data_IF_089951180715
#
_entry.id   IF_089951180715
#
_cell.length_a   1.000
_cell.length_b   1.000
_cell.length_c   1.000
_cell.angle_alpha   90.00
_cell.angle_beta   90.00
_cell.angle_gamma   90.00
#
_symmetry.space_group_name_H-M   'P 1'
#
loop_
_entity.id
_entity.type
_entity.pdbx_description
1 polymer ?
#
# COMPACT_ATOMS: atom_id res chain seq x y z
N UNK A 1 -5.25 11.47 16.90
CA UNK A 1 -6.47 10.39 16.84
C UNK A 1 -6.93 10.19 18.51
N UNK A 2 -6.61 9.53 18.93
CA UNK A 2 -7.17 9.00 20.29
C UNK A 2 -7.14 10.03 21.77
N UNK A 3 -6.76 10.50 21.85
CA UNK A 3 -6.43 11.77 23.17
C UNK A 3 -7.55 12.77 22.53
N UNK A 4 -7.00 13.61 21.38
CA UNK A 4 -8.49 14.44 20.77
C UNK A 4 -10.10 14.19 20.42
N UNK A 5 -9.73 13.17 20.21
CA UNK A 5 -11.33 12.59 20.58
C UNK A 5 -12.41 12.34 22.16
N UNK A 6 -11.09 12.20 23.13
CA UNK A 6 -11.97 12.45 24.72
C UNK A 6 -11.76 13.58 25.23
N UNK A 7 -11.14 14.53 24.51
CA UNK A 7 -10.92 16.14 24.58
C UNK A 7 -9.81 16.09 25.91
N UNK A 8 -8.99 15.34 25.46
CA UNK A 8 -7.57 15.21 26.45
C UNK A 8 -6.22 15.63 25.85
N UNK A 9 -5.36 15.59 26.11
CA UNK A 9 -3.98 15.68 25.58
C UNK A 9 -2.62 15.07 26.61
N UNK A 10 -1.67 15.29 25.39
CA UNK A 10 -0.01 14.41 26.23
C UNK A 10 0.13 15.22 27.82
N UNK A 11 0.84 14.67 28.77
CA UNK A 11 1.27 15.80 29.79
C UNK A 11 1.87 16.97 29.16
N UNK A 12 2.07 17.77 30.17
CA UNK A 12 3.22 19.17 29.62
C UNK A 12 4.32 19.15 30.16
N UNK A 13 4.80 18.14 31.01
CA UNK A 13 6.05 17.62 31.34
C UNK A 13 6.62 17.30 30.75
N UNK A 14 6.44 16.54 29.75
CA UNK A 14 7.31 15.36 29.49
C UNK A 14 7.63 15.75 27.61
N UNK A 15 8.28 15.51 27.12
CA UNK A 15 9.09 15.53 25.23
C UNK A 15 7.65 14.17 24.72
N UNK A 16 6.94 14.49 23.15
CA UNK A 16 6.48 13.59 22.71
C UNK A 16 7.11 13.96 21.64
N UNK A 17 7.27 12.98 21.13
CA UNK A 17 8.42 12.72 19.63
C UNK A 17 7.95 11.45 18.98
N UNK A 18 7.80 10.97 17.60
CA UNK A 18 7.41 10.00 16.69
C UNK A 18 8.43 9.46 15.68
N UNK A 19 8.92 8.38 15.70
CA UNK A 19 9.76 7.99 14.54
C UNK A 19 9.10 7.05 14.06
N UNK A 20 8.34 6.97 12.57
CA UNK A 20 7.16 6.33 12.43
C UNK A 20 7.97 5.05 11.06
N UNK A 21 8.33 3.93 11.01
CA UNK A 21 9.04 3.16 9.80
C UNK A 21 7.61 3.22 8.99
N UNK A 22 7.92 3.66 7.52
CA UNK A 22 7.37 3.03 6.31
C UNK A 22 7.08 1.46 6.03
N UNK A 23 7.02 1.12 6.76
CA UNK A 23 7.10 -0.54 6.38
C UNK A 23 6.73 -1.54 7.92
N UNK A 24 6.58 -3.16 7.59
CA UNK A 24 6.23 -3.56 8.54
C UNK A 24 7.34 -3.79 9.58
N UNK A 25 7.05 -3.94 10.65
CA UNK A 25 8.41 -4.52 11.73
C UNK A 25 9.40 -5.59 11.05
N UNK A 26 8.93 -6.73 10.44
CA UNK A 26 9.71 -8.19 10.03
C UNK A 26 10.96 -7.20 9.11
N UNK A 27 10.42 -6.12 7.91
CA UNK A 27 10.96 -5.75 7.17
C UNK A 27 12.45 -4.83 7.59
N UNK A 28 11.81 -4.27 8.80
CA UNK A 28 12.47 -2.90 9.36
C UNK A 28 13.76 -3.90 9.63
N UNK A 29 13.75 -5.22 10.64
CA UNK A 29 14.74 -6.27 11.24
C UNK A 29 15.40 -6.41 9.63
N UNK A 30 14.79 -6.82 8.68
CA UNK A 30 15.37 -7.73 8.15
C UNK A 30 16.25 -6.83 6.85
N UNK A 31 16.05 -5.70 6.63
CA UNK A 31 16.60 -4.79 5.65
C UNK A 31 17.61 -4.19 6.22
N UNK A 32 17.59 -3.81 7.88
CA UNK A 32 18.92 -3.46 8.80
C UNK A 32 19.83 -4.60 9.04
N UNK A 33 19.63 -6.24 8.78
CA UNK A 33 20.46 -6.86 8.63
C UNK A 33 20.84 -7.42 7.61
N UNK A 34 20.22 -6.42 6.28
CA UNK A 34 21.17 -6.49 4.86
C UNK A 34 21.84 -5.31 5.10
N UNK A 35 21.75 -4.33 5.82
CA UNK A 35 22.95 -3.18 6.12
C UNK A 35 23.72 -3.22 6.21
N UNK A 36 24.06 -4.78 7.20
CA UNK A 36 25.63 -4.79 7.62
C UNK A 36 26.23 -4.80 7.20
N UNK A 37 26.16 -5.65 5.37
CA UNK A 37 27.37 -5.61 4.28
C UNK A 37 26.94 -4.81 3.40
N UNK A 38 26.19 -3.76 3.05
CA UNK A 38 25.38 -3.11 1.90
C UNK A 38 25.33 -1.69 2.74
N UNK A 39 25.67 -0.85 2.61
CA UNK A 39 25.62 0.68 3.33
C UNK A 39 24.27 0.92 2.67
N UNK A 40 23.29 2.04 3.71
CA UNK A 40 21.88 2.18 3.14
C UNK A 40 20.60 1.70 3.44
N UNK A 41 20.74 0.19 3.42
CA UNK A 41 19.68 -0.77 3.43
C UNK A 41 18.94 -0.76 5.12
N UNK A 42 17.39 -0.30 4.75
CA UNK A 42 16.67 -0.58 6.02
C UNK A 42 15.34 0.04 5.59
N UNK A 43 14.70 0.31 6.11
CA UNK A 43 12.80 0.83 5.87
C UNK A 43 12.90 2.93 5.87
N UNK A 44 12.67 3.29 5.01
CA UNK A 44 12.38 4.82 5.74
C UNK A 44 11.78 5.30 6.51
N UNK A 45 11.73 6.32 7.56
CA UNK A 45 10.63 6.56 8.69
C UNK A 45 10.51 8.43 8.29
N UNK A 46 9.16 8.86 8.54
CA UNK A 46 8.18 9.84 9.11
C UNK A 46 8.90 9.69 10.28
N UNK A 47 9.54 11.40 10.71
CA UNK A 47 9.45 11.50 12.12
C UNK A 47 8.49 12.66 12.87
N UNK A 48 8.28 12.75 13.65
CA UNK A 48 7.11 14.26 14.17
C UNK A 48 8.01 14.78 15.83
N UNK A 49 7.89 15.95 15.73
CA UNK A 49 7.95 16.59 17.45
C UNK A 49 6.71 16.98 17.55
N UNK A 50 5.98 16.47 18.31
CA UNK A 50 4.99 16.86 19.00
C UNK A 50 5.04 17.86 20.20
N UNK A 51 6.08 17.56 20.94
CA UNK A 51 6.54 18.52 22.55
C UNK A 51 7.98 18.23 22.47
N UNK A 52 8.27 19.42 22.49
CA UNK A 52 9.75 19.60 22.98
C UNK A 52 10.01 20.99 24.46
N UNK A 53 10.32 20.23 25.89
CA UNK A 53 10.03 20.86 26.89
C UNK A 53 11.01 20.92 27.20
N UNK A 54 12.77 20.74 26.48
CA UNK A 54 13.89 21.13 26.92
C UNK A 54 14.89 21.27 25.57
N UNK A 55 14.64 21.04 24.51
CA UNK A 55 15.34 21.61 23.39
C UNK A 55 16.32 19.88 22.78
N UNK A 56 15.90 18.92 23.43
CA UNK A 56 16.66 17.78 22.64
C UNK A 56 15.35 16.74 22.04
N UNK A 57 14.41 17.05 21.66
CA UNK A 57 13.37 16.44 21.23
C UNK A 57 13.69 15.73 19.86
N UNK A 58 14.16 16.54 19.03
CA UNK A 58 14.72 16.91 17.10
C UNK A 58 16.02 15.58 17.39
N UNK A 59 16.77 16.22 18.04
CA UNK A 59 17.74 15.25 18.27
C UNK A 59 17.74 13.88 18.73
N UNK A 60 16.79 13.67 19.36
CA UNK A 60 16.28 12.52 20.09
C UNK A 60 15.69 11.32 19.03
N UNK A 61 14.95 11.98 18.33
CA UNK A 61 13.64 11.56 17.17
C UNK A 61 14.86 11.28 15.94
N UNK A 62 16.05 12.00 15.76
CA UNK A 62 16.74 11.72 14.37
C UNK A 62 17.37 10.71 14.85
N UNK A 63 18.50 10.51 16.21
CA UNK A 63 19.41 9.47 16.71
C UNK A 63 18.23 8.31 16.61
N UNK A 64 17.16 8.44 17.37
CA UNK A 64 16.38 7.12 17.05
C UNK A 64 16.06 6.19 15.34
N UNK A 65 15.81 7.65 15.15
CA UNK A 65 15.33 7.01 13.32
C UNK A 65 16.94 6.36 12.54
N UNK A 66 17.76 7.06 12.77
CA UNK A 66 18.44 6.43 12.30
C UNK A 66 19.56 5.24 13.35
N UNK A 67 19.16 5.24 14.15
CA UNK A 67 19.72 3.93 15.28
C UNK A 67 18.59 2.63 14.35
N UNK A 68 17.38 3.06 14.16
CA UNK A 68 16.99 1.77 13.34
C UNK A 68 17.11 1.37 12.26
N UNK A 69 17.95 2.58 11.46
CA UNK A 69 18.65 2.02 10.15
C UNK A 69 17.88 2.81 9.01
N UNK A 70 17.17 3.62 9.43
CA UNK A 70 16.32 4.16 8.43
C UNK A 70 17.60 4.76 7.03
N UNK A 71 17.19 4.58 5.37
CA UNK A 71 17.66 5.09 4.53
C UNK A 71 17.98 6.59 4.52
N UNK A 72 16.46 7.36 4.72
CA UNK A 72 16.10 8.43 4.92
C UNK A 72 15.25 8.74 5.57
N UNK A 73 15.14 9.99 6.52
CA UNK A 73 14.11 10.16 7.65
C UNK A 73 13.17 11.82 7.23
N UNK A 74 12.04 11.77 7.10
CA UNK A 74 11.07 13.07 6.70
C UNK A 74 10.73 13.48 7.86
N UNK A 75 10.21 14.97 8.21
CA UNK A 75 9.53 15.43 8.92
C UNK A 75 8.49 15.21 8.71
N UNK A 76 7.44 15.36 9.66
CA UNK A 76 5.66 15.41 9.51
C UNK A 76 5.25 15.81 10.82
N UNK A 77 3.87 15.65 11.09
CA UNK A 77 3.43 15.75 12.40
C UNK A 77 2.61 14.56 13.15
N UNK A 78 2.03 14.30 14.05
CA UNK A 78 2.23 13.38 14.62
C UNK A 78 0.30 13.17 14.49
N UNK A 79 0.15 14.21 13.66
CA UNK A 79 -1.84 14.42 13.00
C UNK A 79 -1.57 13.99 11.48
N UNK A 80 -0.77 14.28 10.47
CA UNK A 80 -0.30 13.45 9.37
C UNK A 80 -0.48 12.17 9.34
N UNK A 81 1.02 12.04 9.77
CA UNK A 81 1.06 10.82 10.35
C UNK A 81 -0.10 9.88 10.24
N UNK A 82 -1.08 9.84 11.56
CA UNK A 82 -1.49 9.30 11.80
C UNK A 82 -2.86 8.89 10.86
N UNK A 83 -3.34 10.52 10.39
CA UNK A 83 -4.26 10.06 9.08
C UNK A 83 -3.87 9.34 7.85
N UNK A 84 -2.34 9.57 7.37
CA UNK A 84 -2.08 9.27 6.22
C UNK A 84 -1.65 7.80 7.00
N UNK A 85 -1.11 7.34 7.59
CA UNK A 85 -0.68 6.07 7.83
C UNK A 85 -2.20 4.57 8.08
N UNK A 86 -2.75 5.13 9.13
CA UNK A 86 -4.19 4.20 9.03
C UNK A 86 -5.38 4.29 7.97
N UNK A 87 -5.04 5.19 7.30
CA UNK A 87 -5.66 5.69 5.75
C UNK A 87 -5.01 4.35 4.92
N UNK A 88 -3.85 4.52 4.91
CA UNK A 88 -2.95 3.68 4.17
C UNK A 88 -3.02 2.23 3.94
N UNK A 89 -2.54 2.03 5.01
CA UNK A 89 -3.18 0.62 5.75
C UNK A 89 -4.40 -0.36 4.95
N UNK A 90 -5.38 0.68 5.05
CA UNK A 90 -6.63 0.11 4.53
C UNK A 90 -7.07 0.61 3.21
N UNK A 91 -5.84 1.60 2.31
CA UNK A 91 -6.00 1.44 0.89
C UNK A 91 -5.10 0.68 0.50
N UNK A 92 -3.73 1.52 -0.97
CA UNK A 92 -3.29 0.41 -1.20
C UNK A 92 -2.18 -0.59 -0.79
N UNK A 93 -1.65 -0.46 0.43
CA UNK A 93 -0.75 -0.63 1.44
C UNK A 93 -1.14 -2.08 1.62
N UNK A 94 -2.44 -2.44 2.02
CA UNK A 94 -3.03 -3.84 2.44
C UNK A 94 -4.23 -4.04 2.09
N UNK A 95 -5.05 -3.20 2.47
CA UNK A 95 -6.57 -3.38 2.19
C UNK A 95 -7.09 -3.67 1.17
N UNK A 96 -7.10 -2.22 -0.26
CA UNK A 96 -7.51 -1.94 -0.98
C UNK A 96 -6.86 -3.43 -2.27
N UNK A 97 -5.41 -3.29 -1.92
CA UNK A 97 -4.90 -4.54 -3.10
C UNK A 97 -5.04 -5.75 -2.48
N UNK A 98 -5.74 -6.40 -1.54
CA UNK A 98 -6.20 -7.43 -0.63
C UNK A 98 -7.75 -7.29 -1.89
N UNK A 99 -8.52 -6.40 -1.45
CA UNK A 99 -9.56 -6.41 -2.64
C UNK A 99 -9.60 -6.86 -4.38
N UNK A 100 -8.45 -5.76 -4.47
CA UNK A 100 -8.16 -5.74 -6.41
C UNK A 100 -8.18 -7.27 -6.09
N UNK A 101 -6.48 -7.99 -6.12
CA UNK A 101 -6.31 -9.22 -5.95
C UNK A 101 -7.38 -10.06 -6.12
N UNK A 102 -8.24 -10.45 -5.18
CA UNK A 102 -9.37 -11.26 -4.65
C UNK A 102 -10.53 -11.29 -6.03
N UNK A 103 -10.70 -9.68 -6.60
CA UNK A 103 -12.13 -9.30 -7.13
C UNK A 103 -11.74 -9.94 -9.15
N UNK A 104 -10.09 -8.91 -9.18
CA UNK A 104 -9.90 -10.06 -10.41
C UNK A 104 -9.33 -11.57 -10.39
N UNK A 105 -9.42 -11.64 -9.43
CA UNK A 105 -9.20 -13.11 -9.63
C UNK A 105 -10.45 -14.34 -10.08
N UNK A 106 -11.72 -13.63 -9.46
CA UNK A 106 -13.20 -13.83 -9.59
C UNK A 106 -13.27 -13.69 -11.05
N UNK A 107 -13.20 -12.12 -11.58
CA UNK A 107 -13.17 -11.62 -12.77
C UNK A 107 -12.79 -12.70 -13.84
N UNK A 108 -11.69 -12.44 -13.85
CA UNK A 108 -10.72 -13.68 -15.11
C UNK A 108 -11.32 -15.17 -15.39
N UNK A 109 -11.31 -15.96 -13.92
CA UNK A 109 -12.13 -17.08 -13.78
C UNK A 109 -13.70 -16.98 -14.39
N UNK A 110 -14.65 -15.54 -14.52
CA UNK A 110 -15.36 -15.60 -14.83
C UNK A 110 -15.43 -15.20 -16.23
N UNK A 111 -13.87 -14.95 -16.77
CA UNK A 111 -14.09 -14.83 -18.19
C UNK A 111 -13.32 -15.87 -18.91
N UNK A 112 -13.71 -17.24 -18.18
CA UNK A 112 -12.61 -18.49 -18.54
C UNK A 112 -10.92 -18.78 -18.29
N UNK A 113 -10.60 -18.19 -17.65
CA UNK A 113 -8.89 -19.04 -16.99
C UNK A 113 -9.43 -19.26 -15.98
N UNK A 114 -8.73 -20.22 -16.17
CA UNK A 114 -7.97 -21.21 -15.25
C UNK A 114 -7.32 -20.50 -14.17
N UNK A 115 -7.87 -21.34 -12.82
CA UNK A 115 -7.47 -20.49 -11.33
C UNK A 115 -6.46 -20.06 -11.28
N UNK A 116 -5.02 -21.00 -11.72
CA UNK A 116 -4.05 -20.81 -11.78
C UNK A 116 -3.19 -19.57 -12.49
N UNK A 117 -4.01 -19.69 -13.63
CA UNK A 117 -3.65 -18.22 -14.67
C UNK A 117 -4.30 -17.06 -13.70
N UNK A 118 -5.21 -16.76 -13.13
CA UNK A 118 -6.13 -16.29 -12.64
C UNK A 118 -5.38 -15.55 -11.78
N UNK A 119 -5.15 -16.66 -10.70
CA UNK A 119 -3.81 -16.25 -9.80
C UNK A 119 -2.28 -15.29 -10.12
N UNK A 120 -1.94 -15.64 -11.51
CA UNK A 120 -0.87 -15.47 -11.73
C UNK A 120 -1.13 -14.05 -12.01
N UNK A 121 -2.26 -13.86 -13.03
CA UNK A 121 -2.51 -12.35 -13.79
C UNK A 121 -3.10 -11.35 -12.71
N UNK A 122 -3.76 -12.28 -11.38
CA UNK A 122 -3.99 -11.22 -10.71
C UNK A 122 -2.53 -11.12 -9.57
N UNK A 123 -2.82 -11.84 -8.75
CA UNK A 123 -1.84 -11.51 -7.60
C UNK A 123 -0.23 -11.72 -7.96
N UNK A 124 0.19 -12.31 -8.71
CA UNK A 124 1.37 -12.46 -8.94
C UNK A 124 2.05 -11.37 -9.95
N UNK A 125 1.06 -10.86 -10.68
CA UNK A 125 1.59 -10.16 -11.57
C UNK A 125 1.69 -8.62 -10.94
N UNK A 126 0.61 -8.34 -10.10
CA UNK A 126 0.78 -6.88 -9.14
C UNK A 126 2.27 -7.14 -7.89
N UNK A 127 2.18 -8.53 -7.14
CA UNK A 127 3.24 -8.45 -6.25
C UNK A 127 4.83 -8.91 -6.98
N UNK A 128 4.70 -9.14 -8.13
CA UNK A 128 6.14 -9.64 -9.13
C UNK A 128 6.31 -8.40 -9.82
N UNK A 129 6.08 -8.57 -10.87
CA UNK A 129 6.79 -7.62 -12.01
C UNK A 129 6.29 -6.08 -11.95
N UNK A 130 4.91 -6.29 -11.44
CA UNK A 130 4.60 -4.64 -11.54
C UNK A 130 5.43 -3.52 -10.37
N UNK A 131 5.22 -4.58 -9.44
CA UNK A 131 6.13 -4.10 -7.92
C UNK A 131 7.20 -3.70 -7.94
N UNK A 132 8.41 -4.67 -9.31
CA UNK A 132 9.52 -4.36 -9.48
C UNK A 132 9.88 -3.37 -9.88
N UNK A 133 8.92 -3.06 -11.17
CA UNK A 133 8.69 -2.21 -12.12
C UNK A 133 8.56 -0.66 -11.34
N UNK A 134 7.39 -0.85 -10.95
CA UNK A 134 7.39 0.68 -9.68
C UNK A 134 8.04 1.41 -8.83
N UNK A 135 8.77 -0.12 -8.26
CA UNK A 135 9.93 0.12 -7.56
C UNK A 135 11.75 0.62 -8.34
N UNK A 136 11.52 -0.27 -9.18
CA UNK A 136 13.01 0.39 -9.96
C UNK A 136 12.91 1.52 -10.68
N UNK A 137 11.97 2.16 -11.51
CA UNK A 137 11.56 2.86 -12.38
C UNK A 137 10.37 3.48 -12.99
N UNK A 138 9.71 3.68 -11.29
CA UNK A 138 8.46 4.69 -11.48
C UNK A 138 7.18 3.93 -12.09
N UNK A 139 6.05 4.55 -11.40
CA UNK A 139 5.04 3.93 -12.34
C UNK A 139 5.18 3.89 -13.56
N UNK A 140 4.93 5.18 -14.32
CA UNK A 140 5.06 5.33 -16.26
C UNK A 140 5.48 3.46 -16.63
N UNK A 141 6.53 3.19 -15.96
CA UNK A 141 7.46 2.31 -16.56
C UNK A 141 7.14 0.92 -16.75
N UNK A 142 5.58 0.89 -16.15
CA UNK A 142 4.64 -0.42 -16.12
C UNK A 142 3.62 -0.39 -17.59
N UNK A 143 3.32 1.03 -17.52
CA UNK A 143 2.66 1.03 -18.83
C UNK A 143 3.61 1.25 -19.83
N UNK A 144 4.70 2.26 -20.13
CA UNK A 144 5.75 1.87 -20.91
C UNK A 144 5.95 0.40 -21.14
N UNK A 145 5.81 -0.34 -20.41
CA UNK A 145 6.17 -2.43 -20.79
C UNK A 145 5.23 -2.95 -21.75
N UNK A 146 4.56 -2.17 -21.40
CA UNK A 146 3.10 -2.87 -22.37
C UNK A 146 2.94 -2.72 -24.55
N UNK A 147 2.78 -3.73 -24.72
CA UNK A 147 2.60 -3.37 -26.29
C UNK A 147 1.59 -2.46 -25.73
N UNK A 148 0.98 -2.27 -27.69
CA UNK A 148 -0.09 -1.30 -27.96
C UNK A 148 -1.43 -2.09 -27.31
N UNK A 149 -1.58 -3.29 -27.74
CA UNK A 149 -2.72 -3.74 -27.48
C UNK A 149 -2.80 -3.70 -25.67
N UNK A 150 -1.62 -4.17 -24.80
CA UNK A 150 -1.82 -4.25 -23.73
C UNK A 150 -2.00 -2.25 -23.16
N UNK A 151 -1.55 -1.49 -24.16
CA UNK A 151 -1.70 0.10 -23.31
C UNK A 151 -3.10 0.12 -23.49
N UNK A 152 -3.76 -0.20 -24.61
CA UNK A 152 -5.23 -0.16 -24.73
C UNK A 152 -6.28 -0.31 -23.44
N UNK A 153 -5.96 -1.98 -23.14
CA UNK A 153 -6.67 -2.62 -22.07
C UNK A 153 -6.10 -1.75 -20.89
N UNK A 154 -4.89 -1.29 -20.64
CA UNK A 154 -4.29 -0.65 -19.54
C UNK A 154 -5.29 0.47 -19.11
N UNK A 155 -5.84 1.56 -20.48
CA UNK A 155 -5.85 2.54 -20.09
C UNK A 155 -6.91 2.61 -20.40
N UNK A 156 -8.23 1.20 -20.67
CA UNK A 156 -9.79 1.43 -20.27
C UNK A 156 -9.64 1.03 -18.75
N UNK A 157 -8.77 -0.22 -18.55
CA UNK A 157 -8.76 -0.43 -17.07
C UNK A 157 -8.77 0.71 -15.64
N UNK A 158 -7.53 1.46 -16.18
CA UNK A 158 -7.18 2.47 -15.43
C UNK A 158 -8.51 3.87 -15.38
N UNK A 159 -9.20 4.34 -16.56
CA UNK A 159 -10.08 4.43 -16.15
C UNK A 159 -11.13 4.30 -15.79
N UNK A 160 -12.25 2.85 -15.96
CA UNK A 160 -12.91 2.58 -14.95
C UNK A 160 -12.60 2.31 -13.42
N UNK A 161 -11.45 2.20 -13.35
CA UNK A 161 -11.33 2.12 -11.69
C UNK A 161 -10.87 3.10 -10.48
N UNK A 162 -10.34 4.40 -11.49
CA UNK A 162 -9.80 5.39 -10.73
C UNK A 162 -11.18 5.81 -9.65
N UNK A 163 -12.67 6.41 -10.15
CA UNK A 163 -13.77 6.63 -9.68
C UNK A 163 -13.77 5.99 -8.62
N UNK A 164 -14.06 4.48 -8.86
CA UNK A 164 -14.50 3.84 -7.88
C UNK A 164 -13.86 3.41 -6.64
N UNK A 165 -12.60 3.27 -7.17
CA UNK A 165 -11.12 3.31 -5.80
C UNK A 165 -11.35 4.55 -5.13
N UNK A 166 -11.31 6.16 -6.18
CA UNK A 166 -11.20 6.89 -5.00
C UNK A 166 -12.64 7.32 -4.24
N UNK A 167 -14.22 6.93 -4.49
CA UNK A 167 -14.60 6.93 -3.79
C UNK A 167 -14.50 6.45 -2.18
N UNK A 168 -14.07 4.62 -2.42
CA UNK A 168 -13.73 4.35 -0.96
C UNK A 168 -12.51 4.75 -0.01
N UNK A 169 -11.70 5.76 -0.92
CA UNK A 169 -10.43 6.12 -0.18
C UNK A 169 -10.71 7.34 0.15
N UNK A 170 -12.11 8.13 -0.49
CA UNK A 170 -12.62 9.31 0.35
C UNK A 170 -12.87 9.25 1.42
N UNK A 171 -13.84 7.81 1.49
CA UNK A 171 -14.84 7.38 2.76
C UNK A 171 -13.66 7.20 3.87
N UNK A 172 -12.48 5.84 3.70
CA UNK A 172 -11.66 5.87 4.49
C UNK A 172 -11.14 7.11 5.15
N UNK A 173 -10.42 8.42 4.39
CA UNK A 173 -10.18 8.99 4.81
C UNK A 173 -11.03 10.24 5.72
N UNK A 174 -11.93 10.18 5.74
CA UNK A 174 -13.00 10.70 6.16
C UNK A 174 -13.50 10.29 7.84
N UNK A 175 -13.38 8.50 7.40
CA UNK A 175 -13.88 8.09 8.66
C UNK A 175 -12.01 7.92 9.53
N UNK A 176 -11.23 8.47 9.06
CA UNK A 176 -9.84 8.13 10.11
C UNK A 176 -9.65 9.75 10.04
N UNK A 177 -9.80 10.63 9.71
CA UNK A 177 -9.96 12.13 9.91
C UNK A 177 -10.73 12.68 10.98
N UNK A 178 -11.98 12.05 11.20
CA UNK A 178 -13.20 12.34 12.14
C UNK A 178 -12.92 11.61 13.09
N UNK A 179 -12.17 10.60 13.46
CA UNK A 179 -11.65 9.67 14.83
C UNK A 179 -12.44 8.33 14.68
N UNK A 180 -13.49 8.21 13.79
CA UNK A 180 -14.52 7.12 13.79
C UNK A 180 -13.36 5.65 13.77
N UNK A 181 -12.70 5.92 12.63
CA UNK A 181 -11.89 4.52 12.47
C UNK A 181 -11.18 4.39 13.63
N UNK A 182 -10.35 5.37 14.39
CA UNK A 182 -9.67 4.87 15.73
C UNK A 182 -10.08 4.45 17.00
N UNK A 183 -11.64 5.27 16.91
CA UNK A 183 -12.84 4.83 17.76
C UNK A 183 -13.17 3.06 17.67
N UNK A 184 -12.79 3.00 16.61
CA UNK A 184 -13.57 1.55 15.80
C UNK A 184 -12.50 0.22 15.94
N UNK A 185 -11.45 0.82 16.12
CA UNK A 185 -10.52 -0.19 16.34
C UNK A 185 -10.16 -0.48 17.95
N UNK A 186 -9.97 0.74 18.79
CA UNK A 186 -10.08 0.84 20.61
C UNK A 186 -11.25 -0.34 20.55
N UNK A 187 -12.52 0.06 20.25
CA UNK A 187 -13.81 -0.91 20.41
C UNK A 187 -13.40 -2.81 19.90
N UNK A 188 -12.54 -2.36 18.90
CA UNK A 188 -12.74 -4.12 18.41
C UNK A 188 -11.43 -4.48 18.96
N UNK A 189 -10.08 -3.75 19.60
CA UNK A 189 -9.16 -4.27 20.11
C UNK A 189 -9.89 -5.51 21.99
N UNK A 190 -10.96 -4.85 22.06
CA UNK A 190 -12.18 -5.00 23.56
C UNK A 190 -12.68 -6.06 23.24
N UNK A 191 -12.85 -6.40 22.25
CA UNK A 191 -13.72 -7.73 21.45
C UNK A 191 -12.63 -8.41 21.38
N UNK A 192 -11.59 -8.80 21.47
CA UNK A 192 -10.79 -9.83 21.01
C UNK A 192 -10.50 -10.76 22.16
N UNK A 193 -10.83 -10.45 23.52
CA UNK A 193 -11.31 -11.91 24.34
C UNK A 193 -12.45 -13.04 23.93
N UNK A 194 -13.36 -12.17 22.91
CA UNK A 194 -14.34 -13.32 23.08
C UNK A 194 -14.22 -13.02 21.37
N UNK A 195 -13.19 -12.53 20.14
CA UNK A 195 -13.44 -12.38 18.97
C UNK A 195 -12.36 -11.94 18.30
N UNK A 196 -11.00 -13.40 18.52
CA UNK A 196 -9.73 -12.92 17.64
C UNK A 196 -10.50 -12.85 16.59
N UNK A 197 -9.06 -11.91 15.47
CA UNK A 197 -9.30 -11.64 14.02
C UNK A 197 -9.51 -13.63 13.67
N UNK A 198 -9.83 -13.72 12.69
CA UNK A 198 -9.52 -15.28 11.92
C UNK A 198 -8.39 -15.34 10.68
N UNK A 199 -8.35 -16.47 10.25
CA UNK A 199 -7.48 -16.40 8.98
C UNK A 199 -8.22 -15.71 7.71
N UNK A 200 -7.27 -15.16 6.71
CA UNK A 200 -7.90 -14.54 5.09
C UNK A 200 -7.05 -15.31 4.36
N UNK A 201 -6.31 -16.24 4.33
CA UNK A 201 -5.83 -17.32 3.35
C UNK A 201 -6.28 -18.21 3.19
N UNK A 202 -7.47 -18.86 3.85
CA UNK A 202 -7.90 -20.03 3.72
C UNK A 202 -8.92 -20.66 2.63
N UNK A 203 -9.37 -19.10 1.49
CA UNK A 203 -10.36 -19.28 0.85
C UNK A 203 -9.42 -20.15 -0.83
N UNK A 204 -10.66 -20.31 -1.68
CA UNK A 204 -9.79 -20.56 -3.02
C UNK A 204 -8.64 -20.47 -3.76
N UNK A 205 -8.89 -19.23 -3.94
CA UNK A 205 -7.59 -18.42 -4.37
C UNK A 205 -6.31 -18.36 -3.81
N UNK A 206 -6.62 -18.38 -2.60
CA UNK A 206 -5.18 -18.50 -1.67
C UNK A 206 -4.55 -19.93 -1.83
N UNK A 207 -5.02 -20.93 -1.56
CA UNK A 207 -5.34 -22.27 -1.48
C UNK A 207 -4.62 -22.43 -2.94
N UNK A 208 -5.13 -21.60 -4.78
CA UNK A 208 -4.55 -22.22 -5.32
C UNK A 208 -2.95 -20.97 -5.39
N UNK A 209 -2.70 -20.42 -4.87
CA UNK A 209 -1.94 -19.62 -4.71
C UNK A 209 -0.64 -20.07 -3.94
N UNK A 210 -0.86 -21.32 -3.60
CA UNK A 210 0.29 -22.43 -2.59
C UNK A 210 0.92 -23.16 -3.78
N UNK A 211 -0.11 -23.93 -4.92
CA UNK A 211 0.02 -24.51 -5.76
C UNK A 211 1.36 -23.74 -7.24
N UNK A 212 0.59 -22.77 -7.26
CA UNK A 212 1.04 -21.17 -7.81
C UNK A 212 3.02 -21.22 -7.90
N UNK A 213 2.85 -20.98 -6.64
CA UNK A 213 3.94 -20.44 -5.57
C UNK A 213 5.47 -21.54 -6.38
N UNK A 214 4.65 -23.11 -5.55
CA UNK A 214 5.38 -24.22 -5.54
C UNK A 214 5.61 -24.52 -7.05
N UNK A 215 5.40 -24.20 -7.97
CA UNK A 215 5.62 -24.12 -9.48
C UNK A 215 6.03 -22.86 -10.38
N UNK A 216 6.38 -21.94 -9.37
CA UNK A 216 6.25 -20.26 -10.37
C UNK A 216 7.91 -20.42 -10.82
N UNK A 217 8.08 -19.99 -11.68
CA UNK A 217 8.91 -19.36 -12.43
C UNK A 217 9.37 -17.79 -12.00
N UNK A 218 10.12 -17.34 -11.65
CA UNK A 218 10.18 -15.71 -11.07
C UNK A 218 10.55 -15.21 -12.48
N UNK A 219 11.31 -15.22 -13.96
CA UNK A 219 11.70 -14.40 -15.03
C UNK A 219 10.59 -14.72 -15.85
N UNK A 220 9.02 -15.55 -15.43
CA UNK A 220 8.31 -15.81 -17.07
C UNK A 220 7.38 -15.34 -16.00
N UNK A 221 6.85 -14.51 -15.12
CA UNK A 221 5.43 -13.61 -14.82
C UNK A 221 5.41 -12.36 -15.54
N UNK A 222 3.79 -12.37 -16.05
CA UNK A 222 3.54 -11.16 -17.14
C UNK A 222 2.80 -9.97 -16.14
N UNK A 223 3.17 -9.14 -17.20
CA UNK A 223 2.47 -7.84 -16.28
C UNK A 223 0.83 -8.03 -17.38
N UNK A 224 -0.29 -7.97 -16.15
CA UNK A 224 -0.98 -8.55 -16.95
C UNK A 224 -1.84 -6.88 -17.16
N UNK A 225 -2.17 -6.53 -18.42
CA UNK A 225 -2.43 -5.21 -18.89
C UNK A 225 -3.87 -4.43 -17.85
N UNK A 226 -4.64 -5.27 -17.93
CA UNK A 226 -5.78 -4.91 -16.75
C UNK A 226 -6.04 -4.41 -15.07
N UNK A 227 -5.51 -5.57 -14.88
CA UNK A 227 -4.35 -5.80 -13.46
C UNK A 227 -4.01 -4.40 -13.44
N UNK A 228 -2.58 -4.64 -13.95
CA UNK A 228 -1.67 -3.11 -14.00
C UNK A 228 -2.74 -1.57 -13.85
N UNK A 229 -3.88 -1.93 -15.12
CA UNK A 229 -4.35 -0.75 -14.96
C UNK A 229 -5.28 -0.41 -13.90
N UNK A 230 -5.75 -1.58 -12.91
CA UNK A 230 -6.77 -1.46 -11.64
C UNK A 230 -6.11 -1.02 -10.87
N UNK A 231 -4.89 -1.19 -10.50
CA UNK A 231 -3.81 -1.35 -9.46
C UNK A 231 -3.15 0.31 -9.93
N UNK A 232 -2.83 0.42 -10.50
CA UNK A 232 -2.11 1.46 -10.69
C UNK A 232 -3.61 2.64 -10.83
N UNK A 233 -4.53 2.69 -10.94
CA UNK A 233 -5.92 3.48 -11.08
C UNK A 233 -5.80 3.98 -9.93
N UNK A 234 -6.22 2.74 -8.41
CA UNK A 234 -6.23 3.07 -7.15
C UNK A 234 -5.23 3.08 -6.11
N UNK A 235 -3.71 3.43 -6.78
CA UNK A 235 -2.97 3.53 -6.64
C UNK A 235 -2.82 5.15 -6.53
N UNK A 236 -2.79 6.11 -7.56
CA UNK A 236 -3.04 7.38 -8.10
C UNK A 236 -4.15 7.86 -7.63
N UNK A 237 -5.77 7.15 -7.39
CA UNK A 237 -6.10 7.72 -6.45
C UNK A 237 -5.93 8.60 -5.03
N UNK A 238 -5.05 7.10 -4.33
CA UNK A 238 -4.93 7.08 -2.87
C UNK A 238 -3.84 8.54 -2.96
N UNK A 239 -2.48 8.51 -4.20
CA UNK A 239 -2.15 10.04 -4.40
C UNK A 239 -2.44 11.07 -4.16
N UNK A 240 -3.63 11.43 -5.29
CA UNK A 240 -4.23 12.40 -5.54
C UNK A 240 -4.77 12.88 -4.42
N UNK A 241 -5.66 11.88 -3.71
CA UNK A 241 -6.90 12.08 -2.65
C UNK A 241 -5.79 12.80 -1.26
N UNK A 242 -4.19 12.28 -1.21
CA UNK A 242 -3.57 12.67 -0.17
C UNK A 242 -3.03 14.28 -0.49
N UNK A 243 -2.70 14.42 -1.86
CA UNK A 243 -2.46 15.58 -2.40
C UNK A 243 -3.33 16.71 -2.24
N UNK A 244 -4.58 16.21 -2.37
CA UNK A 244 -5.75 16.66 -1.86
C UNK A 244 -6.15 17.61 -0.35
N UNK A 245 -5.76 16.46 0.48
CA UNK A 245 -5.95 16.65 2.06
C UNK A 245 -4.69 17.20 2.74
N UNK A 246 -3.84 17.16 1.40
CA UNK A 246 -2.32 18.34 1.55
C UNK A 246 -1.49 17.90 2.86
N UNK A 247 -0.95 16.68 2.60
CA UNK A 247 0.00 15.80 2.66
C UNK A 247 1.33 16.28 1.91
N UNK A 248 2.14 15.90 2.85
CA UNK A 248 3.65 16.41 2.30
C UNK A 248 3.96 15.10 1.03
N UNK A 249 4.67 15.59 -0.17
CA UNK A 249 4.94 14.22 -1.34
C UNK A 249 5.62 13.34 -0.50
N UNK A 250 6.57 13.78 0.66
CA UNK A 250 7.44 12.15 0.95
C UNK A 250 6.38 11.63 1.60
N UNK A 251 5.34 11.97 2.53
CA UNK A 251 4.53 11.24 3.25
C UNK A 251 3.71 10.36 1.81
N UNK A 252 3.44 11.23 1.11
CA UNK A 252 2.57 10.42 -0.05
C UNK A 252 3.20 9.37 -0.65
N UNK A 253 4.20 9.51 -0.86
CA UNK A 253 4.72 8.88 -1.82
C UNK A 253 5.27 7.20 -1.13
N UNK A 254 5.70 7.30 -0.01
CA UNK A 254 5.98 6.64 1.07
C UNK A 254 4.41 5.97 1.21
N UNK A 255 3.96 6.37 1.67
CA UNK A 255 2.43 5.90 2.18
C UNK A 255 1.34 5.15 1.00
N UNK A 256 1.76 5.48 0.14
CA UNK A 256 1.07 5.04 -1.31
C UNK A 256 1.75 3.77 -2.67
N UNK A 257 3.10 4.65 -2.64
CA UNK A 257 3.96 3.67 -3.52
C UNK A 257 5.17 2.97 -2.82
N UNK A 258 5.94 3.65 -2.50
CA UNK A 258 7.55 3.13 -1.95
C UNK A 258 7.44 1.84 -0.43
N UNK A 259 6.14 2.02 0.28
CA UNK A 259 6.30 1.34 1.29
C UNK A 259 5.10 -0.73 0.54
N UNK A 260 4.46 -0.35 -0.14
CA UNK A 260 3.68 -1.54 -1.07
C UNK A 260 4.49 -1.94 -1.85
N UNK A 261 5.42 -1.16 -2.39
CA UNK A 261 6.16 -2.01 -3.76
C UNK A 261 7.60 -2.81 -2.78
N UNK A 262 8.20 -1.86 -1.64
CA UNK A 262 9.33 -2.01 -1.15
C UNK A 262 9.79 -2.78 -0.14
N UNK A 263 8.30 -2.94 0.79
CA UNK A 263 7.94 -3.54 1.96
C UNK A 263 7.15 -4.39 2.38
N UNK A 264 5.74 -4.33 1.60
CA UNK A 264 4.65 -4.91 1.66
C UNK A 264 4.19 -6.11 0.33
N UNK A 265 4.45 -5.95 -0.38
CA UNK A 265 4.15 -6.49 -1.65
C UNK A 265 5.13 -7.82 -1.61
N UNK A 266 6.38 -7.54 -1.76
CA UNK A 266 7.36 -8.52 -1.17
C UNK A 266 6.86 -9.78 -0.38
N UNK A 267 6.18 -9.42 0.39
CA UNK A 267 5.79 -10.75 1.67
C UNK A 267 4.37 -10.85 1.37
N UNK A 268 3.85 -10.66 0.52
CA UNK A 268 2.63 -11.50 -0.19
C UNK A 268 2.88 -12.34 -1.59
N UNK A 269 3.99 -11.51 -2.15
CA UNK A 269 4.76 -12.43 -3.05
C UNK A 269 5.43 -13.98 -2.29
N UNK A 270 5.69 -13.49 -1.66
CA UNK A 270 6.65 -14.59 -0.78
C UNK A 270 5.54 -15.54 -0.33
N UNK A 271 4.54 -15.49 0.56
CA UNK A 271 3.83 -16.85 0.94
C UNK A 271 1.92 -16.19 0.97
N UNK A 272 1.73 -14.74 0.13
CA UNK A 272 0.36 -14.62 -0.01
C UNK A 272 -0.26 -13.93 1.14
N UNK A 273 -1.66 -13.27 0.89
CA UNK A 273 -1.72 -12.39 1.78
C UNK A 273 -1.79 -12.03 3.19
N UNK A 274 -1.95 -13.60 3.73
CA UNK A 274 -1.93 -13.77 5.64
C UNK A 274 -0.41 -13.38 5.86
N UNK A 275 0.24 -13.53 4.85
CA UNK A 275 1.92 -13.49 5.10
C UNK A 275 2.24 -11.71 5.55
N UNK A 276 1.29 -11.24 4.05
CA UNK A 276 2.00 -9.68 4.28
C UNK A 276 1.17 -9.03 5.64
N UNK A 277 -0.07 -9.59 5.48
CA UNK A 277 -1.50 -8.44 6.37
C UNK A 277 -0.97 -8.55 7.86
N UNK A 278 -0.69 -10.02 8.57
CA UNK A 278 -0.57 -10.48 9.67
C UNK A 278 1.23 -10.09 10.43
N UNK A 279 1.77 -9.64 9.69
CA UNK A 279 2.72 -9.35 10.03
C UNK A 279 2.78 -7.79 10.20
N UNK A 280 1.94 -7.15 10.23
CA UNK A 280 1.49 -5.97 10.19
C UNK A 280 0.49 -5.39 11.28
N UNK A 281 0.50 -4.49 12.08
CA UNK A 281 -0.26 -3.88 13.43
C UNK A 281 -1.41 -4.40 13.44
N UNK A 282 -1.93 -4.41 14.59
CA UNK A 282 -3.22 -4.88 15.19
C UNK A 282 -4.52 -4.16 14.49
N UNK A 283 -4.01 -3.07 14.14
CA UNK A 283 -4.57 -1.99 13.34
C UNK A 283 -5.25 -1.95 11.76
N UNK A 284 -3.45 -2.37 11.44
CA UNK A 284 -3.73 -2.59 9.51
C UNK A 284 -4.16 -3.81 9.73
N UNK A 285 -4.40 -5.10 10.34
CA UNK A 285 -4.78 -6.09 10.33
C UNK A 285 -6.54 -6.51 10.06
N UNK A 286 -6.91 -5.52 11.29
CA UNK A 286 -8.30 -5.11 11.17
C UNK A 286 -8.25 -4.11 10.04
N UNK A 287 -7.95 -2.68 9.67
CA UNK A 287 -8.26 -2.19 8.58
C UNK A 287 -8.45 -3.03 7.49
N UNK A 288 -7.27 -3.86 7.28
CA UNK A 288 -7.36 -4.21 5.89
C UNK A 288 -9.08 -5.69 5.77
N UNK A 289 -9.31 -5.56 6.89
CA UNK A 289 -10.53 -7.06 7.48
C UNK A 289 -11.59 -6.06 6.62
N UNK A 290 -11.42 -5.17 7.61
CA UNK A 290 -12.90 -4.14 7.13
C UNK A 290 -12.97 -3.64 5.95
N UNK A 291 -12.26 -2.65 5.44
CA UNK A 291 -12.12 -2.19 3.87
C UNK A 291 -11.74 -2.85 2.66
N UNK A 292 -11.10 -3.92 2.74
CA UNK A 292 -10.74 -5.02 1.69
C UNK A 292 -12.09 -5.16 0.69
N UNK A 293 -12.46 -5.85 1.54
CA UNK A 293 -13.75 -6.42 0.91
C UNK A 293 -14.83 -5.27 0.79
N UNK A 294 -14.45 -3.50 0.57
CA UNK A 294 -15.39 -2.82 0.04
C UNK A 294 -14.92 -2.37 -1.12
N UNK A 295 -13.44 -2.53 -1.55
CA UNK A 295 -12.83 -2.16 -3.00
C UNK A 295 -13.13 -3.38 -3.57
N UNK A 296 -13.23 -4.91 -3.07
CA UNK A 296 -13.83 -5.57 -3.76
C UNK A 296 -15.06 -5.37 -4.31
N UNK A 297 -15.87 -5.67 -3.59
CA UNK A 297 -17.15 -5.06 -4.15
C UNK A 297 -17.58 -3.87 -5.11
N UNK A 298 -16.63 -2.69 -4.64
CA UNK A 298 -16.78 -1.65 -5.76
C UNK A 298 -16.60 -1.97 -6.94
N UNK A 299 -15.13 -2.48 -7.19
CA UNK A 299 -14.49 -2.75 -8.50
C UNK A 299 -15.73 -3.45 -9.36
N UNK A 300 -15.97 -4.59 -8.31
CA UNK A 300 -16.73 -5.97 -9.37
C UNK A 300 -17.81 -5.15 -9.35
N UNK A 301 -18.91 -4.36 -8.94
CA UNK A 301 -19.97 -3.30 -9.33
C UNK A 301 -19.86 -2.31 -10.22
N UNK A 302 -18.58 -1.99 -10.36
CA UNK A 302 -18.53 -0.11 -11.50
C UNK A 302 -17.33 -0.73 -12.16
N UNK A 303 -16.37 -1.23 -11.36
CA UNK A 303 -15.23 -1.46 -12.81
C UNK A 303 -15.17 -2.07 -13.81
N UNK A 304 -15.42 -3.39 -13.30
CA UNK A 304 -15.44 -4.64 -14.08
C UNK A 304 -16.88 -4.80 -15.02
N UNK A 305 -17.57 -4.06 -14.41
CA UNK A 305 -19.44 -3.99 -15.26
C UNK A 305 -18.93 -2.93 -16.52
N UNK A 306 -18.15 -1.87 -15.94
CA UNK A 306 -18.15 -0.91 -16.89
C UNK A 306 -16.82 -1.46 -18.24
N UNK A 307 -15.96 -2.33 -18.00
CA UNK A 307 -15.04 -3.30 -18.62
C UNK A 307 -15.69 -3.79 -19.60
N UNK A 308 -16.50 -5.02 -18.99
CA UNK A 308 -17.47 -5.97 -19.91
C UNK A 308 -18.10 -4.94 -20.62
N UNK A 309 -18.51 -3.96 -20.28
CA UNK A 309 -19.94 -3.23 -21.15
C UNK A 309 -19.40 -2.25 -22.37
N UNK A 310 -17.67 -2.39 -22.21
CA UNK A 310 -16.49 -1.89 -23.36
C UNK A 310 -16.56 -0.12 -23.30
N UNK A 311 -16.58 0.19 -21.90
CA UNK A 311 -16.02 1.76 -21.78
C UNK A 311 -15.49 2.65 -22.32
N UNK A 312 -15.53 3.49 -22.41
CA UNK A 312 -14.17 4.43 -23.49
C UNK A 312 -13.49 4.70 -22.23
N UNK A 313 -12.04 4.90 -22.81
CA UNK A 313 -11.00 5.37 -22.05
C UNK A 313 -11.46 7.29 -21.67
N UNK A 314 -11.26 7.68 -20.42
CA UNK A 314 -10.91 8.94 -20.25
C UNK A 314 -9.85 9.39 -20.39
N UNK A 315 -9.91 10.20 -21.44
CA UNK A 315 -8.45 11.06 -21.77
C UNK A 315 -8.28 12.18 -20.84
N UNK A 316 -9.07 12.87 -20.65
CA UNK A 316 -8.60 13.88 -19.60
C UNK A 316 -7.89 13.06 -17.91
N UNK A 317 -8.86 12.28 -17.83
CA UNK A 317 -7.54 11.54 -16.38
C UNK A 317 -6.72 10.64 -16.91
N UNK A 318 -6.84 10.43 -18.07
CA UNK A 318 -5.31 9.66 -18.37
C UNK A 318 -4.40 10.72 -19.10
N UNK A 319 -4.43 11.38 -19.30
CA UNK A 319 -3.30 13.22 -19.59
C UNK A 319 -3.01 13.21 -18.16
N UNK A 320 -4.53 13.42 -16.88
CA UNK A 320 -3.81 13.66 -16.02
C UNK A 320 -2.77 12.92 -15.21
N UNK A 321 -3.12 11.25 -15.55
CA UNK A 321 -2.17 10.66 -15.04
C UNK A 321 -0.58 10.35 -15.39
N UNK A 322 -0.63 10.42 -17.07
CA UNK A 322 0.69 10.77 -17.75
C UNK A 322 1.48 12.13 -17.22
N UNK A 323 0.80 13.14 -16.64
CA UNK A 323 1.58 14.40 -16.35
C UNK A 323 1.46 14.91 -14.49
N UNK A 324 1.20 13.69 -13.50
CA UNK A 324 1.27 13.91 -12.68
C UNK A 324 2.51 13.94 -11.46
N UNK A 325 2.98 15.33 -11.32
CA UNK A 325 3.92 15.36 -10.30
C UNK A 325 4.37 14.41 -9.55
N UNK A 326 3.79 13.04 -9.22
CA UNK A 326 4.47 12.12 -8.13
C UNK A 326 5.33 11.36 -8.76
N UNK A 327 5.29 11.45 -10.77
CA UNK A 327 6.35 10.45 -10.92
C UNK A 327 7.57 11.26 -10.88
N UNK A 328 7.96 12.51 -10.41
CA UNK A 328 9.10 13.17 -10.53
C UNK A 328 9.41 13.41 -9.08
N UNK A 329 8.51 13.24 -8.16
CA UNK A 329 8.78 12.68 -6.77
C UNK A 329 9.24 10.87 -6.69
N UNK A 330 8.84 10.37 -7.67
CA UNK A 330 9.18 9.08 -6.96
C UNK A 330 11.34 8.81 -7.62
N UNK A 331 10.87 9.51 -8.84
CA UNK A 331 12.58 9.69 -9.25
C UNK A 331 13.43 10.23 -8.38
N UNK A 332 13.31 11.48 -7.83
CA UNK A 332 14.03 11.71 -6.52
C UNK A 332 13.95 10.90 -5.36
N UNK A 333 13.03 10.26 -4.70
CA UNK A 333 12.95 9.20 -3.74
C UNK A 333 13.55 8.37 -4.30
N UNK A 334 13.61 7.64 -5.80
CA UNK A 334 14.69 6.30 -6.06
C UNK A 334 16.09 6.98 -5.93
N UNK A 335 16.24 8.07 -6.11
CA UNK A 335 18.11 8.35 -5.54
C UNK A 335 18.64 8.51 -3.71
N UNK A 336 17.93 8.25 -3.15
CA UNK A 336 17.77 7.73 -1.52
C UNK A 336 17.42 6.51 -1.52
N UNK A 337 16.80 5.71 -2.21
CA UNK A 337 16.29 4.29 -1.72
C UNK A 337 17.90 3.64 -1.56
N UNK A 338 17.89 2.27 -0.82
CA UNK A 338 18.92 1.37 -0.61
C UNK A 338 19.48 0.48 -1.77
N UNK A 339 20.36 0.33 -1.88
CA UNK A 339 21.17 -0.70 -3.21
C UNK A 339 20.38 -2.11 -3.62
N UNK A 340 20.03 -2.52 -2.25
CA UNK A 340 19.22 -3.64 -2.17
C UNK A 340 17.79 -3.57 -1.94
N UNK A 341 17.30 -4.48 -3.01
CA UNK A 341 15.93 -5.20 -2.53
C UNK A 341 16.00 -5.70 -1.47
N UNK A 342 14.75 -6.00 -0.55
CA UNK A 342 14.41 -6.69 0.42
C UNK A 342 14.71 -8.35 0.08
N UNK A 343 15.76 -9.25 0.39
CA UNK A 343 15.66 -10.70 0.12
C UNK A 343 14.83 -11.28 1.40
N UNK A 344 13.35 -11.86 0.80
CA UNK A 344 12.64 -12.80 1.86
C UNK A 344 13.26 -14.35 1.71
N UNK A 345 13.97 -15.02 2.99
CA UNK A 345 14.15 -16.27 2.91
C UNK A 345 13.47 -16.79 3.79
N UNK A 346 13.33 -18.48 3.92
CA UNK A 346 12.51 -19.35 5.00
C UNK A 346 12.31 -20.63 4.64
#
# INVERSE_FOLDING_TARGET
GYLQSIGESFPDNINVIAVCPKGMGPSVRRLYEQGKEVNGAGINSSFAIYQDIDGRATDIALGWSVALGSPWTFMTTLESEYKSDIFGERGILLGAVHGIVESLYRWFIAHGQSHEEAFQNATESVTGPISKKISKDGILSVYEALDEQGKDEFRRAYSAAYHPAYEILMEIYDEVASGNEIRSVVQANERFKRYPMGTIDSTEMWQTGIDVRAKRDPDHIPIHPVTAGVYVATMMAQVDLLKEKGHPYSEIANESIIEAVDSLNPYMHYKGVAYMVDNCSTTARLGTRKWGPRFDYILMQQTYTALDEGTQVDEELFDDFMNNDIHQVLAVCAEMRPSVDIALVG
#
